data_IF_616457276300
#
_entry.id   IF_616457276300
#
_cell.length_a   1.000
_cell.length_b   1.000
_cell.length_c   1.000
_cell.angle_alpha   90.00
_cell.angle_beta   90.00
_cell.angle_gamma   90.00
#
_symmetry.space_group_name_H-M   'P 1'
#
loop_
_entity.id
_entity.type
_entity.pdbx_description
1 polymer ?
#
# COMPACT_ATOMS: atom_id res chain seq x y z
N UNK A 1 -49.99 16.47 -8.49
CA UNK A 1 -48.87 15.78 -7.56
C UNK A 1 -48.06 15.04 -8.75
N UNK A 2 -47.33 15.90 -9.63
CA UNK A 2 -46.07 15.17 -10.53
C UNK A 2 -44.89 14.67 -9.36
N UNK A 3 -44.55 13.76 -9.01
CA UNK A 3 -43.52 13.68 -8.20
C UNK A 3 -42.97 12.59 -9.11
N UNK A 4 -41.56 13.31 -9.35
CA UNK A 4 -40.53 12.80 -10.61
C UNK A 4 -40.11 13.55 -11.87
N UNK A 5 -39.36 14.52 -11.47
CA UNK A 5 -38.60 15.11 -12.80
C UNK A 5 -37.22 14.38 -12.58
N UNK A 6 -36.46 13.29 -13.18
CA UNK A 6 -35.55 12.90 -13.50
C UNK A 6 -34.41 13.34 -13.93
N UNK A 7 -34.42 14.82 -14.17
CA UNK A 7 -33.42 15.41 -14.84
C UNK A 7 -32.43 16.29 -14.32
N UNK A 8 -32.85 15.78 -12.75
CA UNK A 8 -31.71 16.97 -12.14
C UNK A 8 -30.54 15.75 -11.87
N UNK A 9 -29.08 15.69 -12.36
CA UNK A 9 -28.57 14.52 -12.15
C UNK A 9 -27.71 15.90 -10.98
N UNK A 10 -28.58 15.61 -9.46
CA UNK A 10 -27.65 16.89 -8.68
C UNK A 10 -26.48 16.69 -8.66
N UNK A 11 -26.05 17.51 -8.74
CA UNK A 11 -24.52 18.23 -9.20
C UNK A 11 -23.64 17.30 -8.10
N UNK A 12 -23.78 16.12 -8.65
CA UNK A 12 -21.88 15.31 -7.99
C UNK A 12 -21.43 16.16 -8.52
N UNK A 13 -20.66 17.42 -7.71
CA UNK A 13 -19.80 17.69 -7.62
C UNK A 13 -18.60 16.97 -8.31
N UNK A 14 -18.28 17.31 -9.59
CA UNK A 14 -16.95 16.81 -9.69
C UNK A 14 -16.09 17.88 -8.73
N UNK A 15 -15.92 17.18 -7.55
CA UNK A 15 -14.68 17.49 -6.58
C UNK A 15 -13.48 16.97 -7.64
N UNK A 16 -13.52 17.81 -8.29
CA UNK A 16 -12.33 18.01 -9.52
C UNK A 16 -10.92 17.56 -8.47
N UNK A 17 -10.54 16.62 -8.18
CA UNK A 17 -10.00 16.04 -6.89
C UNK A 17 -8.61 16.90 -7.30
N UNK A 18 -9.06 17.98 -6.32
CA UNK A 18 -7.66 19.37 -6.50
C UNK A 18 -6.27 18.60 -5.83
N UNK A 19 -5.61 18.51 -6.42
CA UNK A 19 -3.95 18.01 -5.64
C UNK A 19 -3.52 19.26 -4.79
N UNK A 20 -3.73 19.28 -3.58
CA UNK A 20 -3.17 20.05 -3.32
C UNK A 20 -1.77 20.18 -2.17
N UNK A 21 -0.59 19.95 -2.58
CA UNK A 21 0.64 20.14 -1.97
C UNK A 21 1.09 19.92 -0.95
N UNK A 22 0.74 19.53 0.28
CA UNK A 22 0.77 19.07 1.50
C UNK A 22 1.98 19.75 2.11
N UNK A 23 2.53 20.21 3.24
CA UNK A 23 4.18 20.21 3.83
C UNK A 23 4.62 18.78 4.04
N UNK A 24 5.80 18.91 3.61
CA UNK A 24 6.46 17.57 3.83
C UNK A 24 6.13 16.39 4.70
N UNK A 25 6.53 17.18 6.01
CA UNK A 25 5.65 16.15 6.96
C UNK A 25 5.02 15.56 6.98
N UNK A 26 3.96 15.61 6.14
CA UNK A 26 2.37 15.51 6.39
C UNK A 26 2.56 14.35 5.27
N UNK A 27 3.43 14.27 4.19
CA UNK A 27 4.11 13.04 3.17
C UNK A 27 5.05 12.26 4.33
N UNK A 28 5.75 12.49 4.82
CA UNK A 28 6.43 11.60 5.76
C UNK A 28 5.90 10.72 6.53
N UNK A 29 4.97 11.22 7.62
CA UNK A 29 3.79 11.53 9.02
C UNK A 29 2.89 9.64 8.13
N UNK A 30 2.58 10.37 6.48
CA UNK A 30 1.39 9.38 5.97
C UNK A 30 2.24 7.68 5.44
N UNK A 31 3.44 8.29 5.49
CA UNK A 31 4.25 7.16 4.74
C UNK A 31 4.63 6.26 5.97
N UNK A 32 5.36 6.94 6.75
CA UNK A 32 5.53 6.05 8.72
C UNK A 32 3.96 5.18 8.65
N UNK A 33 3.02 5.95 8.61
CA UNK A 33 1.90 5.45 9.20
C UNK A 33 1.13 4.35 8.25
N UNK A 34 1.52 4.16 7.41
CA UNK A 34 1.01 2.90 5.88
C UNK A 34 1.95 2.10 6.31
N UNK A 35 3.34 2.68 6.31
CA UNK A 35 4.58 1.34 6.75
C UNK A 35 4.07 0.69 8.01
N UNK A 36 3.88 1.84 9.02
CA UNK A 36 3.83 0.81 10.35
C UNK A 36 2.23 -0.07 10.42
N UNK A 37 1.32 0.68 9.82
CA UNK A 37 0.08 -0.23 9.91
C UNK A 37 0.20 -1.32 9.27
N UNK A 38 1.28 -1.69 8.15
CA UNK A 38 0.95 -2.51 7.31
C UNK A 38 1.69 -3.89 7.60
N UNK A 39 3.17 -3.34 8.25
CA UNK A 39 3.57 -4.13 8.57
C UNK A 39 3.00 -4.86 10.08
N UNK A 40 2.31 -3.81 11.02
CA UNK A 40 2.48 -4.05 11.96
C UNK A 40 0.92 -5.46 12.11
N UNK A 41 -0.08 -5.14 10.68
CA UNK A 41 -0.85 -6.09 11.06
C UNK A 41 -0.83 -7.15 10.47
N UNK A 42 0.34 -7.25 9.78
CA UNK A 42 0.93 -8.75 9.38
C UNK A 42 1.86 -9.35 10.28
N UNK A 43 2.15 -8.36 10.71
CA UNK A 43 2.92 -9.34 12.18
C UNK A 43 1.80 -9.75 13.35
N UNK A 44 0.99 -8.27 12.88
CA UNK A 44 -0.29 -9.55 14.64
C UNK A 44 -0.87 -10.35 14.12
N UNK A 45 -1.20 -10.14 12.65
CA UNK A 45 -1.88 -11.87 11.89
C UNK A 45 -0.99 -13.09 11.92
N UNK A 46 0.19 -12.75 12.58
CA UNK A 46 1.56 -13.96 12.13
C UNK A 46 1.35 -14.33 13.92
N UNK A 47 0.49 -14.46 15.12
CA UNK A 47 0.34 -14.37 16.14
C UNK A 47 -0.98 -15.12 15.90
N UNK A 48 -1.66 -15.54 14.73
CA UNK A 48 -2.71 -16.52 14.84
C UNK A 48 -2.17 -17.31 13.77
N UNK A 49 -2.84 -18.70 14.12
CA UNK A 49 -2.21 -19.75 13.55
C UNK A 49 -3.13 -19.64 12.29
N UNK A 50 -2.30 -20.03 11.21
CA UNK A 50 -3.10 -20.13 9.86
C UNK A 50 -2.68 -21.25 9.04
N UNK A 51 -2.89 -22.70 9.35
CA UNK A 51 -2.28 -23.92 8.71
C UNK A 51 -2.21 -24.94 9.89
N UNK A 52 -1.28 -25.90 8.66
CA UNK A 52 -1.07 -27.17 9.70
C UNK A 52 -0.14 -26.75 11.14
N UNK A 53 0.16 -27.47 11.78
CA UNK A 53 1.01 -27.55 13.23
C UNK A 53 1.74 -26.26 12.87
N UNK A 54 3.03 -26.12 12.17
CA UNK A 54 4.40 -25.56 12.51
C UNK A 54 4.13 -24.16 11.48
N UNK A 55 3.21 -23.87 11.20
CA UNK A 55 2.59 -22.61 10.21
C UNK A 55 2.37 -21.53 11.22
N UNK A 56 2.46 -20.04 10.77
CA UNK A 56 1.93 -19.31 11.06
C UNK A 56 1.79 -19.04 12.68
N UNK A 57 2.93 -19.93 13.56
CA UNK A 57 3.02 -19.66 14.97
C UNK A 57 4.25 -18.61 14.54
N UNK A 58 4.44 -17.31 15.05
CA UNK A 58 5.87 -16.55 15.35
C UNK A 58 6.55 -17.51 16.29
N UNK A 59 5.90 -17.78 17.29
CA UNK A 59 6.98 -18.81 18.19
C UNK A 59 7.13 -20.23 17.79
N UNK A 60 6.51 -21.04 17.30
CA UNK A 60 7.01 -22.02 16.12
C UNK A 60 8.47 -22.16 15.90
N UNK A 61 7.89 -21.01 14.69
CA UNK A 61 8.81 -20.62 13.84
C UNK A 61 10.35 -20.66 14.01
N UNK A 62 11.79 -21.60 14.02
CA UNK A 62 12.90 -21.34 14.35
C UNK A 62 13.84 -19.80 13.73
N UNK A 63 14.80 -19.23 14.30
CA UNK A 63 14.85 -18.04 13.56
C UNK A 63 14.30 -16.36 14.61
N UNK A 64 15.07 -15.52 14.09
CA UNK A 64 14.97 -14.42 14.51
C UNK A 64 13.39 -13.85 13.58
N UNK A 65 12.22 -13.27 14.18
CA UNK A 65 11.41 -12.72 13.37
C UNK A 65 11.91 -11.03 12.91
N UNK A 66 12.49 -10.58 13.88
CA UNK A 66 12.90 -8.83 13.41
C UNK A 66 13.57 -8.97 12.42
N UNK A 67 14.25 -10.03 11.17
CA UNK A 67 14.93 -9.26 10.29
C UNK A 67 13.93 -9.53 9.51
N UNK A 68 12.99 -9.90 9.37
CA UNK A 68 11.72 -10.10 7.84
C UNK A 68 11.13 -9.19 8.79
N UNK A 69 10.47 -8.42 9.63
CA UNK A 69 10.32 -7.38 10.24
C UNK A 69 10.78 -5.51 9.55
N UNK A 70 11.86 -6.19 10.07
CA UNK A 70 13.01 -5.01 9.37
C UNK A 70 12.66 -4.57 7.70
N UNK A 71 13.01 -6.13 7.63
CA UNK A 71 12.98 -5.73 5.37
C UNK A 71 11.95 -5.39 5.12
N UNK A 72 10.60 -5.83 6.07
CA UNK A 72 9.64 -4.85 5.20
C UNK A 72 8.88 -3.48 5.67
N UNK A 73 9.55 -3.17 6.91
CA UNK A 73 9.67 -1.92 7.58
C UNK A 73 10.14 -0.88 6.02
N UNK A 74 11.50 -1.62 5.84
CA UNK A 74 12.29 -0.58 4.63
C UNK A 74 11.68 -0.54 3.40
N UNK A 75 11.24 -2.02 3.18
CA UNK A 75 10.21 -2.17 1.87
C UNK A 75 8.85 -0.96 2.00
N UNK A 76 8.09 -1.30 3.18
CA UNK A 76 6.72 -0.70 3.68
C UNK A 76 7.21 1.19 3.55
N UNK A 77 8.28 1.40 4.08
CA UNK A 77 8.80 3.26 3.40
C UNK A 77 9.08 2.92 2.22
N UNK A 78 9.78 2.65 1.33
CA UNK A 78 9.75 2.55 -0.32
C UNK A 78 8.65 2.56 -0.80
N UNK A 79 7.73 1.87 -0.66
CA UNK A 79 6.60 1.38 -1.68
C UNK A 79 5.37 3.07 -1.32
N UNK A 80 5.18 3.32 -0.17
CA UNK A 80 4.38 3.96 0.47
C UNK A 80 4.92 5.22 0.10
N UNK A 81 5.99 5.88 -0.36
CA UNK A 81 6.54 6.74 -0.15
C UNK A 81 6.11 6.75 -1.95
N UNK A 82 6.36 5.77 -2.79
CA UNK A 82 6.33 6.16 -4.48
C UNK A 82 4.81 6.15 -4.69
N UNK A 83 4.37 5.82 -4.04
CA UNK A 83 2.51 5.86 -4.14
C UNK A 83 2.62 7.15 -3.62
N UNK A 84 2.79 7.67 -2.39
CA UNK A 84 2.40 8.65 -2.13
C UNK A 84 3.31 10.18 -2.57
N UNK A 85 4.15 10.00 -3.06
CA UNK A 85 4.75 10.91 -4.37
C UNK A 85 3.52 10.78 -5.72
N UNK A 86 3.30 9.71 -6.06
CA UNK A 86 2.18 9.86 -7.13
C UNK A 86 0.96 10.59 -7.09
N UNK A 87 0.84 10.11 -6.32
CA UNK A 87 -0.58 10.45 -5.46
C UNK A 87 -1.01 12.04 -5.46
N UNK A 88 0.46 12.56 -4.73
CA UNK A 88 0.62 14.38 -4.86
C UNK A 88 0.82 15.18 -5.95
N UNK A 89 0.50 14.02 -7.33
CA UNK A 89 0.48 14.80 -8.41
C UNK A 89 -0.90 14.65 -9.26
N UNK A 90 -1.08 13.11 -9.37
CA UNK A 90 -2.76 12.36 -10.03
C UNK A 90 -3.69 11.88 -8.58
N UNK A 91 -4.74 12.13 -8.95
CA UNK A 91 -5.88 11.60 -8.01
C UNK A 91 -5.51 9.87 -8.59
N UNK A 92 -4.55 9.22 -7.54
CA UNK A 92 -4.53 7.78 -7.28
C UNK A 92 -5.40 7.06 -6.57
N UNK A 93 -6.33 6.18 -7.23
CA UNK A 93 -7.41 5.92 -6.56
C UNK A 93 -6.76 5.03 -4.76
N UNK A 94 -6.75 4.82 -4.00
CA UNK A 94 -6.63 4.28 -2.54
C UNK A 94 -5.42 3.97 -2.38
N UNK A 95 -3.82 5.21 -2.76
CA UNK A 95 -2.65 4.29 -2.72
C UNK A 95 -2.18 3.61 -1.14
N UNK A 96 -2.85 4.58 -0.26
CA UNK A 96 -2.93 3.49 1.05
C UNK A 96 -3.25 2.17 1.10
N UNK A 97 -4.71 1.72 0.61
CA UNK A 97 -5.01 0.43 0.70
C UNK A 97 -4.00 -0.40 -0.03
N UNK A 98 -3.70 -0.05 -1.01
CA UNK A 98 -2.64 -1.21 -1.61
C UNK A 98 -2.02 -1.65 -1.14
N UNK A 99 -1.13 -0.50 -0.41
CA UNK A 99 0.28 -0.68 0.17
C UNK A 99 -0.09 -1.30 1.35
N UNK A 100 -0.79 -1.06 2.40
CA UNK A 100 -1.25 -1.85 3.28
C UNK A 100 -1.52 -3.33 3.14
N UNK A 101 -2.46 -3.62 2.23
CA UNK A 101 -2.75 -5.11 1.44
C UNK A 101 -1.28 -5.66 1.02
N UNK A 102 -0.43 -5.23 0.47
CA UNK A 102 0.58 -5.96 -0.16
C UNK A 102 1.65 -5.96 1.01
N UNK A 103 1.72 -4.67 2.33
CA UNK A 103 2.59 -5.41 3.35
C UNK A 103 2.47 -6.08 4.40
N UNK A 104 0.56 -6.29 4.36
CA UNK A 104 0.81 -7.58 5.36
C UNK A 104 0.60 -8.53 4.59
N UNK A 105 0.19 -8.94 3.43
CA UNK A 105 0.81 -10.09 2.78
C UNK A 105 2.30 -10.67 3.06
N UNK A 106 3.00 -9.84 2.54
CA UNK A 106 4.19 -9.71 2.41
C UNK A 106 5.03 -10.37 3.83
N UNK A 107 4.76 -9.08 5.43
CA UNK A 107 5.02 -9.54 6.06
C UNK A 107 4.41 -10.70 7.26
N UNK A 108 3.46 -11.15 6.61
CA UNK A 108 2.90 -12.57 6.93
C UNK A 108 3.29 -13.43 6.63
N UNK A 109 3.56 -13.69 5.20
CA UNK A 109 3.82 -14.68 4.55
C UNK A 109 5.66 -14.62 4.83
N UNK A 110 6.33 -14.08 4.78
CA UNK A 110 7.46 -14.01 5.53
C UNK A 110 7.82 -14.10 6.74
N UNK A 111 6.82 -14.22 7.94
CA UNK A 111 7.03 -14.48 9.48
C UNK A 111 6.28 -15.37 9.34
N UNK A 112 5.65 -16.31 9.02
CA UNK A 112 4.93 -17.88 8.70
C UNK A 112 5.52 -18.94 8.15
N UNK A 113 6.20 -18.28 6.80
CA UNK A 113 7.32 -19.14 6.35
C UNK A 113 8.66 -19.17 5.94
N UNK A 114 9.31 -18.14 6.56
CA UNK A 114 10.62 -18.20 6.72
C UNK A 114 11.34 -17.92 5.31
N UNK A 115 11.33 -17.19 4.11
CA UNK A 115 11.85 -17.09 3.25
C UNK A 115 13.55 -17.55 3.29
N UNK A 116 14.06 -17.91 3.03
CA UNK A 116 15.60 -17.43 2.63
C UNK A 116 16.10 -15.98 1.95
N UNK A 117 17.24 -15.52 2.19
CA UNK A 117 17.52 -14.59 1.37
C UNK A 117 17.65 -13.85 0.66
N UNK A 118 17.66 -14.73 -0.82
CA UNK A 118 17.11 -14.24 -1.81
C UNK A 118 15.86 -14.50 -2.34
N UNK A 119 14.94 -15.17 -1.84
CA UNK A 119 13.54 -15.36 -1.97
C UNK A 119 12.74 -14.11 -1.43
N UNK A 120 13.29 -13.75 0.21
CA UNK A 120 12.97 -12.85 0.52
C UNK A 120 13.31 -11.05 0.02
N UNK A 121 14.56 -10.80 -0.70
CA UNK A 121 14.82 -9.70 -1.53
C UNK A 121 13.66 -9.83 -2.81
N UNK A 122 13.42 -10.81 -3.39
CA UNK A 122 12.96 -10.80 -4.60
C UNK A 122 11.60 -9.97 -3.90
N UNK A 123 10.62 -11.03 -3.15
CA UNK A 123 9.42 -10.57 -2.89
C UNK A 123 9.60 -8.93 -2.21
N UNK A 124 10.59 -8.54 -1.32
CA UNK A 124 10.77 -7.18 -1.12
C UNK A 124 11.11 -6.04 -1.85
N UNK A 125 11.39 -6.78 -3.38
CA UNK A 125 11.77 -5.85 -4.30
C UNK A 125 10.42 -5.68 -5.32
N UNK A 126 9.65 -7.06 -5.56
CA UNK A 126 8.60 -6.70 -6.10
C UNK A 126 7.37 -5.47 -5.80
N UNK A 127 7.50 -5.86 -4.31
CA UNK A 127 6.10 -4.64 -4.12
C UNK A 127 6.71 -3.38 -4.62
N UNK A 128 7.85 -2.55 -4.03
CA UNK A 128 8.17 -1.26 -4.77
C UNK A 128 8.27 -1.20 -6.34
N UNK A 129 8.69 -1.82 -6.81
CA UNK A 129 8.63 -2.63 -8.30
C UNK A 129 6.80 -2.18 -8.89
N UNK A 130 5.89 -3.02 -8.75
CA UNK A 130 4.55 -2.68 -8.67
C UNK A 130 4.35 -1.81 -8.50
N UNK A 131 4.32 -0.90 -7.21
CA UNK A 131 3.87 0.09 -7.05
C UNK A 131 4.50 1.01 -7.74
N UNK A 132 5.63 1.40 -8.26
CA UNK A 132 6.54 1.82 -9.26
C UNK A 132 5.61 1.86 -10.78
N UNK A 133 5.04 0.89 -10.75
CA UNK A 133 4.82 0.62 -12.10
C UNK A 133 3.07 1.36 -12.44
N UNK A 134 2.67 1.05 -10.97
CA UNK A 134 0.95 1.60 -10.85
C UNK A 134 1.59 2.88 -10.81
N UNK A 135 1.89 3.87 -10.15
CA UNK A 135 2.61 5.04 -10.17
C UNK A 135 2.70 5.62 -11.80
N UNK A 136 3.47 5.04 -12.05
CA UNK A 136 4.16 5.55 -13.86
C UNK A 136 2.83 5.50 -14.10
N UNK A 137 2.46 3.98 -14.60
CA UNK A 137 0.65 4.43 -14.80
C UNK A 137 0.01 5.19 -15.23
N UNK A 138 -0.32 5.49 -13.78
CA UNK A 138 -1.36 6.57 -12.94
C UNK A 138 -0.92 8.16 -13.69
N UNK A 139 0.91 8.38 -13.78
CA UNK A 139 1.18 9.60 -14.25
C UNK A 139 0.96 10.00 -15.50
N UNK A 140 1.20 8.79 -16.28
CA UNK A 140 0.80 8.41 -17.85
C UNK A 140 -0.32 9.19 -18.50
N UNK A 141 -1.16 8.40 -17.51
CA UNK A 141 -2.58 8.35 -17.64
C UNK A 141 -3.23 10.21 -17.21
N UNK A 142 -2.72 10.75 -16.13
CA UNK A 142 -3.38 11.89 -16.00
C UNK A 142 -2.81 12.64 -16.94
N UNK A 143 -1.45 12.97 -17.33
CA UNK A 143 -0.49 13.60 -18.79
C UNK A 143 -1.80 13.65 -19.95
N UNK A 144 -2.27 12.20 -19.94
CA UNK A 144 -3.01 12.51 -21.21
C UNK A 144 -4.21 12.77 -21.07
N UNK A 145 -5.00 12.66 -20.24
CA UNK A 145 -6.45 13.51 -20.12
C UNK A 145 -6.14 14.87 -19.87
N UNK A 146 -5.15 15.36 -19.32
CA UNK A 146 -4.80 17.25 -19.79
C UNK A 146 -4.13 17.62 -21.23
N UNK A 147 -3.92 16.45 -22.04
CA UNK A 147 -3.86 17.00 -23.37
C UNK A 147 -5.03 16.80 -24.40
N UNK A 148 -5.52 16.39 -23.73
CA UNK A 148 -7.48 16.16 -24.46
C UNK A 148 -8.36 17.11 -24.10
N UNK A 149 -8.68 18.22 -24.88
CA UNK A 149 -9.51 19.62 -24.34
C UNK A 149 -11.07 18.87 -24.45
#
# INVERSE_FOLDING_TARGET
MDFLDPSDPGDTADDEATVRPGPLWRHALWVVGVAALGVGMGWAGSLFRLGPDDYGLLAAAPGSPWTYVGTWGVTGLATAAVLRAAAARVPVPSPGTIAVLLLVIGTRLSLGWRPEAPELAAMAAAAPALAGIWAAMSLRNGKRAEVRP
#
